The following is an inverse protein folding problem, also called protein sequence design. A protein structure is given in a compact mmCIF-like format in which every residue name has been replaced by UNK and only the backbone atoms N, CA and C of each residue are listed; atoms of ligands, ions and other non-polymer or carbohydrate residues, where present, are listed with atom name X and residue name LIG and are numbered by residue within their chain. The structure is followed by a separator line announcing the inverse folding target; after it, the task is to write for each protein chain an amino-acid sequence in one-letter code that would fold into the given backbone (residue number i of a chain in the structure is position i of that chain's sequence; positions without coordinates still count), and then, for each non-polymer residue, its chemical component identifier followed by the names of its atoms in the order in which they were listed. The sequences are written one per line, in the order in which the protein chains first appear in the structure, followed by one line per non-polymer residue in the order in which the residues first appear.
data_IF_007607764034
#
_entry.id   IF_007607764034
#
_cell.length_a   1.000
_cell.length_b   1.000
_cell.length_c   1.000
_cell.angle_alpha   90.00
_cell.angle_beta   90.00
_cell.angle_gamma   90.00
#
_symmetry.space_group_name_H-M   'P 1'
#
loop_
_entity.id
_entity.type
_entity.pdbx_description
1 polymer ?
#
# COMPACT_ATOMS: atom_id res chain seq x y z
N UNK A 1 44.26 -14.11 -35.86
CA UNK A 1 42.92 -14.00 -35.35
C UNK A 1 42.36 -14.53 -34.56
N UNK A 2 41.91 -14.16 -33.11
CA UNK A 2 41.26 -14.42 -32.33
C UNK A 2 39.77 -14.11 -32.36
N UNK A 3 38.61 -15.11 -32.34
CA UNK A 3 36.99 -15.30 -32.22
C UNK A 3 36.79 -15.84 -31.30
N UNK A 4 36.03 -14.86 -30.75
CA UNK A 4 35.04 -14.20 -29.48
C UNK A 4 34.63 -16.03 -29.15
N UNK A 5 34.77 -16.41 -27.67
CA UNK A 5 33.31 -17.28 -27.02
C UNK A 5 32.33 -16.08 -26.19
N UNK A 6 31.52 -15.83 -26.53
CA UNK A 6 30.78 -15.66 -25.18
C UNK A 6 29.39 -15.87 -26.08
N UNK A 7 28.96 -17.16 -25.59
CA UNK A 7 27.58 -17.24 -25.36
C UNK A 7 27.24 -18.92 -24.37
N UNK A 8 27.27 -18.41 -23.35
CA UNK A 8 26.91 -19.46 -22.35
C UNK A 8 26.46 -19.05 -20.90
N UNK A 9 25.31 -17.65 -21.27
CA UNK A 9 24.69 -17.42 -19.78
C UNK A 9 23.27 -17.32 -20.11
N UNK A 10 22.56 -18.66 -20.70
CA UNK A 10 21.82 -18.54 -21.17
C UNK A 10 20.93 -19.90 -20.89
N UNK A 11 21.38 -21.08 -20.20
CA UNK A 11 21.25 -22.02 -19.95
C UNK A 11 20.36 -22.48 -18.68
N UNK A 12 20.64 -21.51 -17.61
CA UNK A 12 20.62 -22.14 -16.04
C UNK A 12 19.07 -20.89 -15.25
N UNK A 13 18.39 -20.83 -16.17
CA UNK A 13 16.99 -20.49 -15.74
C UNK A 13 15.41 -21.66 -16.07
N UNK A 14 16.53 -22.71 -16.88
CA UNK A 14 14.87 -23.46 -17.44
C UNK A 14 15.18 -24.78 -16.16
N UNK A 15 15.79 -25.18 -15.41
CA UNK A 15 15.26 -26.07 -14.20
C UNK A 15 14.87 -26.13 -12.81
N UNK A 16 14.34 -24.60 -12.44
CA UNK A 16 13.34 -24.69 -11.43
C UNK A 16 12.05 -25.07 -11.53
N UNK A 17 11.91 -25.33 -12.64
CA UNK A 17 10.48 -25.54 -13.56
C UNK A 17 9.76 -27.12 -13.17
N UNK A 18 10.67 -28.16 -12.64
CA UNK A 18 10.62 -29.36 -12.53
C UNK A 18 10.24 -30.19 -11.29
N UNK A 19 10.45 -29.66 -10.17
CA UNK A 19 9.83 -30.17 -9.21
C UNK A 19 8.81 -30.15 -8.46
N UNK A 20 7.83 -29.52 -9.78
CA UNK A 20 6.09 -29.10 -9.36
C UNK A 20 5.56 -30.61 -9.48
N UNK A 21 5.86 -31.40 -9.70
CA UNK A 21 5.41 -32.82 -10.81
C UNK A 21 5.25 -33.99 -9.65
N UNK A 22 5.20 -33.65 -8.54
CA UNK A 22 5.20 -34.76 -7.32
C UNK A 22 5.06 -34.14 -6.19
N UNK A 23 3.46 -33.84 -5.87
CA UNK A 23 2.59 -34.07 -4.51
C UNK A 23 1.11 -33.04 -4.70
N UNK A 24 0.91 -33.51 -5.86
CA UNK A 24 -0.81 -33.20 -6.01
C UNK A 24 -1.41 -34.38 -6.60
N UNK A 25 -1.32 -35.60 -5.94
CA UNK A 25 -2.47 -36.45 -5.78
C UNK A 25 -3.88 -35.73 -5.76
N UNK A 26 -4.13 -34.96 -6.19
CA UNK A 26 -5.67 -34.81 -6.80
C UNK A 26 -6.10 -33.74 -7.77
N UNK A 27 -6.63 -34.29 -8.60
CA UNK A 27 -6.78 -33.74 -10.51
C UNK A 27 -8.04 -32.98 -10.01
N UNK A 28 -7.90 -31.63 -10.17
CA UNK A 28 -9.12 -30.87 -10.60
C UNK A 28 -8.86 -29.77 -11.75
N UNK A 29 -8.83 -29.56 -12.87
CA UNK A 29 -9.26 -28.39 -13.09
C UNK A 29 -9.83 -27.18 -12.79
N UNK A 30 -9.73 -25.96 -12.26
CA UNK A 30 -10.14 -25.15 -11.95
C UNK A 30 -11.61 -24.87 -12.36
N UNK A 31 -12.70 -25.96 -12.23
CA UNK A 31 -14.07 -25.84 -13.44
C UNK A 31 -14.90 -25.42 -11.98
N UNK A 32 -15.08 -25.27 -10.72
CA UNK A 32 -16.20 -25.16 -10.10
C UNK A 32 -15.72 -23.52 -9.13
N UNK A 33 -14.60 -23.13 -9.20
CA UNK A 33 -14.64 -21.80 -8.82
C UNK A 33 -15.69 -20.89 -9.72
N UNK A 34 -16.58 -19.97 -8.91
CA UNK A 34 -17.46 -19.32 -9.49
C UNK A 34 -16.29 -17.96 -10.12
N UNK A 35 -16.87 -17.63 -11.27
CA UNK A 35 -16.27 -16.76 -11.90
C UNK A 35 -17.11 -15.60 -12.14
N UNK A 36 -18.56 -15.00 -10.88
CA UNK A 36 -19.26 -13.94 -10.79
C UNK A 36 -18.56 -13.65 -9.16
N UNK A 37 -17.81 -12.67 -9.10
CA UNK A 37 -18.09 -11.77 -8.01
C UNK A 37 -19.25 -10.66 -7.66
N UNK A 38 -19.37 -11.31 -6.01
CA UNK A 38 -20.72 -10.20 -6.07
C UNK A 38 -20.12 -9.52 -4.54
N UNK A 39 -20.52 -8.18 -5.16
CA UNK A 39 -20.11 -6.99 -4.19
C UNK A 39 -21.41 -6.25 -3.79
N UNK A 40 -21.44 -6.07 -2.44
CA UNK A 40 -22.29 -4.67 -2.17
C UNK A 40 -21.69 -3.34 -1.64
N UNK A 41 -22.13 -2.43 -2.02
CA UNK A 41 -22.14 -1.37 -1.63
C UNK A 41 -23.19 -0.28 -0.71
N UNK A 42 -23.15 -0.04 0.56
CA UNK A 42 -23.63 1.17 1.19
C UNK A 42 -24.35 1.81 0.20
N UNK A 43 -24.27 2.50 -0.40
CA UNK A 43 -24.93 3.54 -1.09
C UNK A 43 -24.69 3.84 -2.61
N UNK A 44 -26.33 3.88 -3.34
CA UNK A 44 -25.88 4.39 -5.28
C UNK A 44 -24.88 5.59 -4.94
N UNK A 45 -24.12 5.62 -6.25
CA UNK A 45 -23.28 6.59 -6.72
C UNK A 45 -23.91 7.80 -7.24
N UNK A 46 -24.13 9.15 -6.81
CA UNK A 46 -24.84 9.94 -7.27
C UNK A 46 -24.34 10.60 -8.76
N UNK A 47 -22.95 9.98 -9.59
CA UNK A 47 -22.43 10.47 -10.18
C UNK A 47 -21.42 9.59 -10.20
N UNK A 48 -21.21 9.50 -11.87
CA UNK A 48 -20.15 8.96 -12.19
C UNK A 48 -18.79 9.42 -12.29
N UNK A 49 -18.62 10.79 -12.64
CA UNK A 49 -17.47 11.45 -12.95
C UNK A 49 -16.59 11.71 -11.64
N UNK A 50 -15.63 10.88 -11.88
CA UNK A 50 -14.54 10.78 -11.05
C UNK A 50 -13.73 12.42 -10.81
N UNK A 51 -13.98 13.38 -11.53
CA UNK A 51 -12.90 14.39 -11.61
C UNK A 51 -13.64 15.08 -10.12
N UNK A 52 -15.31 15.20 -9.80
CA UNK A 52 -15.80 16.15 -8.95
C UNK A 52 -16.40 15.59 -7.81
N UNK A 53 -16.14 14.23 -7.93
CA UNK A 53 -16.56 12.93 -6.65
C UNK A 53 -15.59 12.57 -6.55
N UNK A 54 -15.13 13.13 -5.17
CA UNK A 54 -14.62 12.20 -4.23
C UNK A 54 -15.46 10.75 -3.48
N UNK A 55 -16.68 10.59 -3.53
CA UNK A 55 -17.33 9.69 -2.97
C UNK A 55 -17.07 7.94 -2.89
N UNK A 56 -16.88 7.01 -2.11
CA UNK A 56 -16.43 5.82 -2.12
C UNK A 56 -17.67 4.78 -3.14
N UNK A 57 -18.92 5.28 -3.02
CA UNK A 57 -19.89 4.56 -4.06
C UNK A 57 -19.14 5.00 -5.58
N UNK A 58 -19.09 6.54 -5.68
CA UNK A 58 -18.43 6.51 -7.43
C UNK A 58 -16.58 6.22 -7.55
N UNK A 59 -16.03 6.15 -6.70
CA UNK A 59 -14.86 5.80 -6.40
C UNK A 59 -14.66 3.87 -6.61
N UNK A 60 -15.44 3.35 -6.07
CA UNK A 60 -15.49 1.67 -6.59
C UNK A 60 -15.88 1.61 -7.92
N UNK A 61 -16.90 2.50 -8.43
CA UNK A 61 -17.27 1.56 -10.20
C UNK A 61 -16.44 2.52 -10.95
N UNK A 62 -15.61 3.55 -10.64
CA UNK A 62 -14.53 4.07 -11.54
C UNK A 62 -13.44 3.40 -11.63
N UNK A 63 -12.63 3.24 -10.58
CA UNK A 63 -12.06 2.21 -9.83
C UNK A 63 -11.35 1.29 -11.06
N UNK A 64 -12.86 0.40 -10.94
CA UNK A 64 -12.45 -0.86 -11.92
C UNK A 64 -12.89 -0.63 -13.41
N UNK A 65 -13.69 0.44 -13.39
CA UNK A 65 -13.81 0.82 -15.16
C UNK A 65 -13.16 1.43 -16.00
N UNK A 66 -12.19 2.50 -15.50
CA UNK A 66 -11.38 2.95 -15.69
C UNK A 66 -9.78 2.86 -15.07
N UNK A 67 -9.28 2.24 -16.27
CA UNK A 67 -7.80 2.74 -16.02
C UNK A 67 -6.75 3.45 -15.76
N UNK A 68 -6.01 3.85 -14.92
CA UNK A 68 -5.10 5.05 -15.33
C UNK A 68 -3.55 4.77 -15.86
N UNK A 69 -2.93 5.62 -15.89
CA UNK A 69 -1.43 5.57 -16.26
C UNK A 69 -0.95 3.92 -15.70
N UNK A 70 -0.96 3.91 -13.72
CA UNK A 70 -0.69 3.47 -13.15
C UNK A 70 -1.12 2.42 -12.55
N UNK A 71 -1.07 1.13 -11.94
CA UNK A 71 -1.71 0.36 -10.62
C UNK A 71 -1.01 0.13 -9.74
N UNK A 72 -1.73 -0.35 -9.04
CA UNK A 72 -1.06 -1.29 -7.46
C UNK A 72 -0.96 -2.79 -8.18
N UNK A 73 -0.09 -3.89 -8.12
CA UNK A 73 -0.11 -4.93 -8.22
C UNK A 73 -0.44 -5.76 -7.01
N UNK A 74 -0.43 -7.43 -6.62
CA UNK A 74 -0.71 -7.83 -5.89
C UNK A 74 0.06 -7.90 -4.83
N UNK A 75 1.09 -7.16 -4.50
CA UNK A 75 2.31 -7.19 -3.53
C UNK A 75 2.30 -5.79 -3.31
N UNK A 76 1.67 -4.42 -3.72
CA UNK A 76 1.66 -3.64 -3.49
C UNK A 76 2.75 -2.76 -4.31
N UNK A 77 3.47 -2.80 -5.19
CA UNK A 77 4.12 -1.99 -6.43
C UNK A 77 3.52 -1.42 -6.71
N UNK A 78 3.36 -0.08 -7.55
CA UNK A 78 3.13 1.30 -8.69
C UNK A 78 3.57 -0.04 -10.08
N UNK A 79 2.80 -0.46 -10.91
CA UNK A 79 3.12 -1.37 -12.34
C UNK A 79 2.12 0.13 -13.22
N UNK A 80 2.71 -0.03 -13.96
CA UNK A 80 2.01 0.14 -15.31
C UNK A 80 1.13 -0.27 -16.11
N UNK A 81 -0.18 0.76 -15.63
CA UNK A 81 -1.14 -0.06 -16.52
C UNK A 81 -1.62 0.46 -18.00
N UNK A 82 -1.97 1.48 -18.19
CA UNK A 82 -1.83 2.04 -19.90
C UNK A 82 -0.44 2.98 -20.13
N UNK A 83 0.51 3.19 -19.15
CA UNK A 83 1.39 4.01 -19.27
C UNK A 83 2.71 2.88 -20.27
N UNK A 84 2.71 2.93 -21.04
CA UNK A 84 4.11 2.24 -22.00
C UNK A 84 5.37 2.46 -21.59
N UNK A 85 6.40 3.78 -21.01
CA UNK A 85 6.85 4.19 -20.29
C UNK A 85 6.92 5.39 -19.86
N UNK A 86 7.90 5.40 -18.68
CA UNK A 86 7.87 6.50 -17.80
C UNK A 86 9.22 7.14 -16.91
N UNK A 87 9.24 7.83 -16.74
CA UNK A 87 10.66 8.67 -15.82
C UNK A 87 10.24 9.39 -14.63
N UNK A 88 11.08 8.97 -13.36
CA UNK A 88 11.23 10.11 -12.41
C UNK A 88 11.66 10.98 -12.86
N UNK A 89 11.29 12.64 -13.04
CA UNK A 89 11.78 13.62 -12.90
C UNK A 89 11.73 14.18 -10.74
N UNK A 90 12.63 14.59 -10.63
CA UNK A 90 12.47 15.10 -9.48
C UNK A 90 12.03 16.43 -9.18
N UNK A 91 10.58 16.37 -9.34
CA UNK A 91 9.31 17.16 -9.34
C UNK A 91 8.58 17.24 -7.89
N UNK A 92 9.66 17.72 -6.73
CA UNK A 92 8.81 17.79 -4.93
C UNK A 92 7.20 18.72 -5.40
N UNK A 93 6.41 18.28 -5.19
CA UNK A 93 5.17 18.43 -5.54
C UNK A 93 4.03 17.26 -4.65
N UNK A 94 3.46 17.86 -3.70
CA UNK A 94 2.83 17.44 -2.13
C UNK A 94 1.26 16.93 -2.96
N UNK A 95 0.90 15.45 -2.71
CA UNK A 95 -0.06 14.97 -2.80
C UNK A 95 -0.32 13.81 -1.31
N UNK A 96 -0.90 13.77 -0.58
CA UNK A 96 -1.24 12.36 0.90
C UNK A 96 -1.25 11.52 0.15
N UNK A 97 -0.61 10.83 -0.56
CA UNK A 97 -0.29 9.20 -1.42
C UNK A 97 0.96 8.68 -1.28
N UNK A 98 1.90 9.04 -0.54
CA UNK A 98 3.30 8.24 -0.18
C UNK A 98 3.03 7.83 1.40
N UNK A 99 3.48 6.63 1.53
CA UNK A 99 3.73 5.81 2.67
C UNK A 99 4.82 6.52 3.66
N UNK A 100 4.72 8.10 3.83
CA UNK A 100 5.03 8.73 4.48
C UNK A 100 4.62 8.61 6.01
N UNK A 101 5.13 8.44 7.14
CA UNK A 101 4.18 9.09 8.88
C UNK A 101 4.76 10.53 8.38
N UNK A 102 4.89 11.60 7.89
CA UNK A 102 4.99 12.77 7.78
C UNK A 102 3.38 12.83 7.71
N UNK A 103 2.91 12.21 6.33
CA UNK A 103 1.31 12.49 5.54
C UNK A 103 0.22 12.55 7.06
N UNK A 104 0.62 12.16 8.00
CA UNK A 104 -0.63 12.42 9.39
C UNK A 104 -0.18 12.32 10.51
N UNK A 105 1.31 12.56 10.69
CA UNK A 105 2.13 13.56 11.28
C UNK A 105 1.73 15.11 11.63
N UNK A 106 2.51 15.64 10.19
CA UNK A 106 2.45 17.22 9.88
C UNK A 106 1.33 17.55 9.99
N UNK A 107 0.04 16.99 9.78
CA UNK A 107 -1.04 17.42 10.24
C UNK A 107 -1.27 17.87 11.39
N UNK A 108 -0.99 17.37 12.28
CA UNK A 108 -0.94 17.40 14.24
C UNK A 108 0.04 18.42 14.50
N UNK A 109 0.57 18.96 13.56
CA UNK A 109 1.48 20.45 13.92
C UNK A 109 1.15 21.37 14.39
N UNK A 110 1.52 22.61 15.22
CA UNK A 110 0.89 23.53 15.78
C UNK A 110 0.87 24.75 14.83
N UNK A 111 1.82 24.62 13.44
CA UNK A 111 1.58 25.46 12.26
C UNK A 111 0.54 25.20 11.62
N UNK A 112 -0.09 23.81 11.47
CA UNK A 112 -1.17 23.17 10.84
C UNK A 112 -2.71 23.33 11.35
N UNK A 113 -3.13 24.95 11.24
CA UNK A 113 -3.87 25.52 11.92
C UNK A 113 -5.62 24.93 11.47
N UNK A 114 -5.60 24.53 10.41
CA UNK A 114 -6.73 24.65 10.09
C UNK A 114 -7.01 23.17 10.68
N UNK A 115 -6.00 22.03 10.90
CA UNK A 115 -6.03 20.74 11.34
C UNK A 115 -6.32 20.73 12.94
N UNK A 116 -5.45 21.48 13.51
CA UNK A 116 -5.16 21.53 14.77
C UNK A 116 -6.89 21.98 15.51
N UNK A 117 -7.55 22.93 14.75
CA UNK A 117 -8.44 23.51 15.16
C UNK A 117 -9.37 22.70 15.08
N UNK A 118 -10.26 21.53 14.30
CA UNK A 118 -10.29 20.88 14.20
C UNK A 118 -10.23 19.88 14.76
N UNK A 119 -9.04 19.14 15.48
CA UNK A 119 -9.09 18.01 16.04
C UNK A 119 -8.52 18.20 17.22
N UNK A 120 -8.04 19.73 17.60
CA UNK A 120 -7.43 19.70 18.80
C UNK A 120 -8.21 20.90 19.66
N UNK A 121 -8.65 21.86 19.22
CA UNK A 121 -9.43 22.64 19.37
C UNK A 121 -8.86 24.11 19.37
N UNK A 122 -7.49 24.11 18.95
CA UNK A 122 -6.96 25.57 18.96
C UNK A 122 -6.10 25.63 17.36
N UNK A 123 -6.03 27.04 16.73
CA UNK A 123 -5.75 27.39 15.82
C UNK A 123 -4.58 28.57 15.99
N UNK A 124 -4.40 28.89 17.45
CA UNK A 124 -3.02 29.69 17.49
C UNK A 124 -1.60 29.03 18.15
N UNK A 125 -0.68 28.98 17.62
CA UNK A 125 0.69 27.93 17.74
C UNK A 125 1.13 28.70 18.88
N UNK A 126 0.67 29.84 19.52
CA UNK A 126 1.69 30.75 20.64
C UNK A 126 0.61 30.71 21.79
N UNK A 127 -0.51 29.55 21.61
CA UNK A 127 -1.36 29.72 22.87
C UNK A 127 -0.96 29.33 23.89
N UNK A 128 -1.18 29.70 25.43
CA UNK A 128 -0.35 28.94 26.88
C UNK A 128 -0.70 27.42 27.08
N UNK A 129 -2.17 26.89 26.06
CA UNK A 129 -1.93 25.41 26.28
C UNK A 129 -1.54 25.11 25.46
N UNK A 130 -1.17 24.82 24.02
CA UNK A 130 -0.22 24.54 23.38
C UNK A 130 1.55 24.47 24.46
N UNK A 131 1.72 25.42 24.68
CA UNK A 131 3.13 25.45 25.41
C UNK A 131 2.69 24.22 26.65
N UNK A 132 1.66 24.86 27.40
CA UNK A 132 1.60 23.99 28.76
C UNK A 132 1.38 22.64 28.27
N UNK A 133 0.52 22.01 27.01
CA UNK A 133 0.83 20.64 26.36
C UNK A 133 2.00 19.86 25.61
N UNK A 134 2.87 20.56 25.63
CA UNK A 134 4.22 20.40 25.08
C UNK A 134 4.42 20.13 23.50
N UNK A 135 3.23 20.39 23.03
CA UNK A 135 3.41 20.57 21.64
C UNK A 135 4.96 20.93 20.94
N UNK A 136 5.10 22.05 21.06
CA UNK A 136 6.67 21.98 20.92
C UNK A 136 7.74 21.64 20.61
N UNK A 137 7.98 20.65 21.46
CA UNK A 137 8.59 19.29 21.21
C UNK A 137 8.07 18.23 20.62
N UNK A 138 7.09 18.27 20.13
CA UNK A 138 6.31 17.04 19.05
C UNK A 138 6.70 17.89 17.60
N UNK A 139 6.36 19.55 17.55
CA UNK A 139 7.00 20.28 15.92
C UNK A 139 8.47 19.97 15.72
N UNK A 140 9.27 19.97 16.80
CA UNK A 140 10.81 19.68 16.95
C UNK A 140 10.97 18.29 16.09
N UNK A 141 10.32 16.96 16.87
CA UNK A 141 10.72 15.99 16.63
C UNK A 141 10.31 15.56 15.02
N UNK A 142 8.92 15.96 14.46
CA UNK A 142 8.84 15.71 13.40
C UNK A 142 9.46 16.87 12.53
N UNK A 143 9.83 18.39 12.47
CA UNK A 143 11.35 18.64 11.93
C UNK A 143 11.93 18.21 11.70
N UNK A 144 12.32 17.81 12.84
CA UNK A 144 14.21 16.66 12.48
C UNK A 144 13.59 15.51 12.13
N UNK A 145 13.32 14.63 11.68
CA UNK A 145 12.75 13.67 11.45
C UNK A 145 12.41 14.06 9.76
N UNK A 146 11.87 15.28 9.45
CA UNK A 146 11.52 15.70 7.97
C UNK A 146 13.14 16.19 7.48
N UNK A 147 13.84 16.55 8.13
CA UNK A 147 15.22 17.15 8.09
C UNK A 147 16.12 16.30 7.38
N UNK A 148 15.72 14.80 8.00
CA UNK A 148 16.64 13.57 7.76
C UNK A 148 16.16 12.98 6.00
N UNK A 149 17.03 13.56 5.08
CA UNK A 149 16.45 12.86 3.55
C UNK A 149 17.28 12.35 2.97
N UNK A 150 18.62 11.63 3.97
CA UNK A 150 19.37 10.56 3.32
C UNK A 150 19.20 9.00 3.88
N UNK A 151 18.94 9.06 4.63
CA UNK A 151 18.12 7.59 5.20
C UNK A 151 17.02 7.56 6.07
N UNK A 152 16.04 6.37 4.67
CA UNK A 152 14.81 6.21 4.99
C UNK A 152 14.74 5.65 6.73
N UNK A 153 15.98 4.80 6.72
CA UNK A 153 14.99 4.12 8.14
C UNK A 153 15.38 4.66 9.23
N UNK A 154 16.57 5.76 9.32
CA UNK A 154 17.03 7.23 9.91
C UNK A 154 15.74 8.11 10.44
N UNK A 155 15.09 8.17 9.13
CA UNK A 155 14.14 9.11 9.50
C UNK A 155 13.04 8.39 9.66
N UNK A 156 12.49 7.19 9.32
CA UNK A 156 11.35 6.27 10.24
C UNK A 156 11.35 6.20 11.40
N UNK A 157 12.55 5.89 12.25
CA UNK A 157 13.14 6.06 13.52
C UNK A 157 12.69 7.29 14.53
N UNK A 158 13.20 8.27 13.47
CA UNK A 158 12.71 9.73 14.61
C UNK A 158 11.40 10.29 14.10
N UNK A 159 10.51 10.03 13.09
CA UNK A 159 9.60 10.22 12.75
C UNK A 159 8.43 8.51 14.21
N UNK A 160 9.01 7.46 14.34
CA UNK A 160 8.32 6.63 15.16
C UNK A 160 8.52 7.06 16.83
N UNK A 161 10.04 8.37 16.43
CA UNK A 161 9.96 9.03 18.38
C UNK A 161 8.59 10.21 18.71
N UNK A 162 8.37 11.05 17.57
CA UNK A 162 7.52 11.57 17.25
C UNK A 162 6.01 10.93 17.64
N UNK A 163 5.77 9.92 16.94
CA UNK A 163 4.50 9.09 17.02
C UNK A 163 4.30 9.00 18.58
N UNK A 164 5.69 8.13 19.26
CA UNK A 164 5.56 7.16 20.77
C UNK A 164 5.15 8.71 21.71
N UNK A 165 5.94 9.73 21.22
CA UNK A 165 5.40 11.43 22.29
C UNK A 165 4.09 11.55 21.54
N UNK A 166 3.42 11.89 20.75
CA UNK A 166 1.78 12.09 20.80
C UNK A 166 0.95 10.54 21.63
N UNK A 167 1.49 9.68 21.56
CA UNK A 167 0.88 8.72 22.06
C UNK A 167 0.88 8.91 23.95
N UNK A 168 2.05 8.61 23.88
CA UNK A 168 2.18 9.02 25.74
C UNK A 168 1.65 10.58 26.22
N UNK A 169 1.81 11.20 25.49
CA UNK A 169 1.32 12.57 25.76
C UNK A 169 -0.50 12.27 26.06
N UNK A 170 -1.30 11.40 25.68
CA UNK A 170 -2.64 11.29 25.18
C UNK A 170 -3.38 12.20 24.93
N UNK A 171 -2.77 12.96 24.10
CA UNK A 171 -3.36 14.04 23.66
C UNK A 171 -3.75 13.67 21.80
N UNK A 172 -3.45 12.50 21.46
CA UNK A 172 -3.70 12.07 20.83
C UNK A 172 -4.04 10.21 20.87
N UNK A 173 -5.32 9.24 21.38
CA UNK A 173 -5.60 8.74 21.43
C UNK A 173 -6.27 7.63 19.94
N UNK A 174 -5.14 6.99 19.60
CA UNK A 174 -5.81 6.14 18.42
C UNK A 174 -7.09 4.81 18.72
N UNK A 175 -8.37 5.53 19.04
CA UNK A 175 -9.10 4.47 19.46
C UNK A 175 -9.65 3.23 18.49
N UNK A 176 -8.90 3.12 17.45
CA UNK A 176 -9.25 2.19 16.52
C UNK A 176 -7.93 1.54 15.96
N UNK A 177 -7.22 0.96 16.92
CA UNK A 177 -6.28 -0.23 16.19
C UNK A 177 -7.06 -1.33 15.81
N UNK A 178 -7.08 -1.38 14.75
CA UNK A 178 -7.52 -2.69 13.96
C UNK A 178 -7.04 -3.58 14.49
N UNK A 179 -7.14 -4.85 15.30
CA UNK A 179 -6.21 -5.75 16.03
C UNK A 179 -6.22 -6.58 14.82
N UNK A 180 -6.22 -7.04 13.73
CA UNK A 180 -6.33 -7.59 12.88
C UNK A 180 -6.88 -8.56 13.17
N UNK A 181 -7.81 -9.05 13.93
CA UNK A 181 -8.38 -9.72 14.65
C UNK A 181 -10.36 -10.07 14.15
N UNK A 182 -10.89 -9.59 13.42
CA UNK A 182 -12.16 -9.83 13.07
C UNK A 182 -12.00 -11.26 12.34
N UNK A 183 -12.17 -11.94 12.82
CA UNK A 183 -12.78 -13.48 11.61
C UNK A 183 -13.56 -12.86 10.57
N UNK A 184 -12.81 -12.91 9.26
CA UNK A 184 -13.22 -12.97 7.94
C UNK A 184 -14.15 -14.23 7.33
N UNK A 185 -14.69 -14.64 6.89
CA UNK A 185 -15.23 -15.84 5.90
C UNK A 185 -14.98 -15.32 4.72
N UNK A 186 -14.06 -15.83 3.81
CA UNK A 186 -14.05 -15.46 2.70
C UNK A 186 -13.66 -16.95 1.45
N UNK A 187 -14.17 -16.51 -0.07
CA UNK A 187 -13.85 -17.49 -0.82
C UNK A 187 -12.73 -16.74 -1.77
N UNK A 188 -12.60 -15.75 -1.59
CA UNK A 188 -11.08 -15.10 -2.09
C UNK A 188 -9.98 -15.87 -2.10
N UNK A 189 -9.75 -16.45 -2.73
CA UNK A 189 -8.18 -17.09 -2.51
C UNK A 189 -7.27 -15.85 -2.16
N UNK A 190 -6.35 -15.88 -0.69
CA UNK A 190 -6.16 -15.11 0.22
C UNK A 190 -4.84 -14.45 -0.77
N UNK A 191 -4.31 -13.59 -1.06
CA UNK A 191 -3.32 -12.41 -1.69
C UNK A 191 -3.24 -12.63 -2.76
N UNK A 192 -4.35 -13.12 -3.68
CA UNK A 192 -4.33 -12.67 -4.46
C UNK A 192 -5.17 -11.41 -5.49
N UNK A 193 -5.95 -10.79 -4.61
CA UNK A 193 -6.42 -9.26 -4.93
C UNK A 193 -4.98 -8.05 -4.68
N UNK A 194 -5.43 -7.24 -5.64
CA UNK A 194 -4.42 -5.78 -5.57
C UNK A 194 -4.27 -5.28 -4.08
N UNK A 195 -3.12 -5.33 -3.89
CA UNK A 195 -2.32 -4.59 -2.30
C UNK A 195 -2.40 -3.23 -2.72
N UNK A 196 -2.87 -2.63 -1.74
CA UNK A 196 -2.56 -0.88 -1.93
C UNK A 196 -2.51 -0.71 -0.58
N UNK A 197 -1.51 0.06 0.00
CA UNK A 197 -1.34 0.74 1.39
C UNK A 197 -1.82 2.18 1.79
N UNK A 198 -1.94 3.10 0.40
CA UNK A 198 -2.33 3.97 0.22
C UNK A 198 -3.50 4.21 -1.47
N UNK A 199 -4.12 5.38 -0.80
CA UNK A 199 -4.96 5.52 -2.69
C UNK A 199 -6.30 4.38 -2.47
N UNK A 200 -7.14 4.48 -3.82
CA UNK A 200 -8.23 3.93 -3.86
C UNK A 200 -8.42 2.71 -4.86
N UNK A 201 -7.17 2.22 -4.93
CA UNK A 201 -6.85 0.56 -5.48
C UNK A 201 -6.61 -0.65 -5.05
N UNK A 202 -6.69 -0.40 -3.54
CA UNK A 202 -6.86 -1.86 -2.82
C UNK A 202 -7.55 -2.61 -2.82
N UNK A 203 -7.73 -4.20 -2.63
CA UNK A 203 -8.38 -5.43 -3.21
C UNK A 203 -10.07 -5.12 -2.42
N UNK A 204 -9.95 -3.98 -1.70
CA UNK A 204 -11.68 -3.38 -1.22
C UNK A 204 -12.81 -2.78 -1.90
N UNK A 205 -11.12 -1.97 -3.00
CA UNK A 205 -12.42 -1.13 -4.37
C UNK A 205 -11.93 -1.74 -5.41
N UNK A 206 -10.72 -2.53 -5.97
CA UNK A 206 -10.08 -3.37 -7.23
C UNK A 206 -9.97 -4.26 -7.45
N UNK A 207 -10.94 -5.01 -8.40
CA UNK A 207 -11.19 -6.04 -8.24
C UNK A 207 -10.63 -7.39 -9.06
N UNK A 208 -9.02 -6.54 -9.56
CA UNK A 208 -8.39 -7.11 -10.62
C UNK A 208 -7.60 -7.63 -9.84
N UNK A 209 -7.25 -8.98 -10.38
CA UNK A 209 -6.36 -9.93 -9.90
C UNK A 209 -7.12 -11.10 -8.79
N UNK A 210 -8.23 -10.86 -8.53
CA UNK A 210 -8.87 -11.74 -7.45
C UNK A 210 -9.32 -12.63 -7.95
N UNK A 211 -8.86 -13.66 -7.40
CA UNK A 211 -9.46 -15.28 -7.18
C UNK A 211 -10.74 -15.38 -6.55
N UNK A 212 -11.48 -16.52 -6.89
CA UNK A 212 -12.28 -17.39 -6.14
C UNK A 212 -12.00 -18.85 -6.18
N UNK A 213 -12.65 -19.25 -4.79
CA UNK A 213 -12.57 -20.79 -4.96
C UNK A 213 -13.86 -21.22 -4.25
N UNK A 214 -14.15 -22.13 -4.04
CA UNK A 214 -15.70 -22.59 -3.96
C UNK A 214 -15.89 -22.95 -3.05
N UNK A 215 -14.66 -23.62 -2.36
CA UNK A 215 -14.99 -23.63 -0.26
C UNK A 215 -14.88 -22.66 0.34
N UNK A 216 -14.97 -21.98 1.26
CA UNK A 216 -14.36 -20.91 2.45
C UNK A 216 -12.91 -21.38 2.60
N UNK A 217 -11.97 -19.96 2.60
CA UNK A 217 -10.39 -20.79 2.73
C UNK A 217 -10.39 -21.36 4.25
N UNK A 218 -9.57 -22.21 4.32
CA UNK A 218 -9.32 -22.71 5.56
C UNK A 218 -8.42 -21.90 6.33
N UNK A 219 -7.75 -22.14 7.64
CA UNK A 219 -6.24 -21.56 7.76
C UNK A 219 -5.44 -22.22 7.79
N UNK A 220 -5.19 -23.70 7.53
CA UNK A 220 -4.08 -24.42 6.62
C UNK A 220 -3.82 -23.32 5.18
N UNK A 221 -4.88 -23.05 4.28
CA UNK A 221 -4.62 -22.54 3.03
C UNK A 221 -4.18 -21.38 2.79
N UNK A 222 -4.35 -20.09 4.09
CA UNK A 222 -4.44 -18.68 4.80
C UNK A 222 -2.75 -18.96 4.81
N UNK A 223 -2.31 -19.90 5.66
CA UNK A 223 -0.94 -20.04 6.47
C UNK A 223 -0.31 -20.43 4.71
N UNK A 224 -0.43 -21.40 4.63
CA UNK A 224 0.54 -21.41 3.07
C UNK A 224 0.64 -20.33 2.01
N UNK A 225 -0.60 -19.89 1.97
CA UNK A 225 -0.53 -18.36 0.95
C UNK A 225 -0.24 -17.13 1.74
N UNK A 226 0.39 -17.08 2.69
CA UNK A 226 0.74 -16.19 3.15
C UNK A 226 2.21 -16.30 3.20
N UNK A 227 2.76 -17.58 3.39
CA UNK A 227 3.91 -17.49 3.40
C UNK A 227 4.66 -17.58 1.96
N UNK A 228 4.00 -18.50 1.14
CA UNK A 228 4.12 -17.99 -0.30
C UNK A 228 4.42 -16.27 -0.42
N UNK A 229 3.05 -16.42 -0.26
CA UNK A 229 2.92 -14.13 -0.73
C UNK A 229 3.93 -13.24 0.04
N UNK A 230 4.73 -13.76 0.87
CA UNK A 230 5.53 -13.18 1.80
C UNK A 230 6.93 -13.14 0.90
N UNK A 231 7.14 -14.42 0.47
CA UNK A 231 8.24 -14.48 -0.33
C UNK A 231 8.19 -14.18 -1.65
N UNK A 232 7.20 -14.00 -2.69
CA UNK A 232 7.09 -13.94 -3.64
C UNK A 232 7.13 -12.40 -3.69
N UNK A 233 6.55 -11.23 -2.43
CA UNK A 233 6.17 -10.12 -2.32
C UNK A 233 7.77 -9.24 -1.90
N UNK A 234 8.69 -10.45 -1.76
CA UNK A 234 10.16 -9.92 -1.08
C UNK A 234 11.25 -9.55 -2.34
N UNK A 235 11.10 -11.09 -3.40
CA UNK A 235 11.23 -10.81 -4.16
C UNK A 235 10.34 -9.87 -5.75
N UNK A 236 9.18 -9.42 -5.71
CA UNK A 236 8.88 -8.49 -5.95
C UNK A 236 9.52 -7.60 -6.05
N UNK A 237 9.35 -7.13 -4.67
CA UNK A 237 10.07 -5.29 -4.21
C UNK A 237 11.11 -5.37 -4.39
N UNK A 238 12.00 -6.54 -4.84
CA UNK A 238 13.69 -6.21 -4.73
C UNK A 238 13.42 -5.77 -6.24
N UNK A 239 13.22 -6.31 -6.99
CA UNK A 239 13.07 -6.40 -8.48
C UNK A 239 12.25 -4.66 -8.96
N UNK A 240 11.44 -4.35 -8.49
CA UNK A 240 10.73 -3.10 -8.68
C UNK A 240 11.57 -1.87 -8.06
N UNK A 241 12.55 -2.06 -7.09
CA UNK A 241 13.16 -1.09 -6.23
C UNK A 241 14.62 -0.89 -7.32
N UNK A 242 15.13 -2.01 -7.86
CA UNK A 242 16.12 -2.30 -8.98
C UNK A 242 15.81 -1.76 -10.58
N UNK A 243 14.50 -2.08 -10.63
CA UNK A 243 13.85 -1.52 -11.88
C UNK A 243 13.44 0.60 -11.98
N UNK A 244 13.29 0.96 -10.79
CA UNK A 244 13.26 2.20 -10.49
C UNK A 244 14.27 3.02 -10.23
N UNK A 245 15.59 2.40 -10.01
CA UNK A 245 16.85 2.73 -10.19
C UNK A 245 17.00 3.34 -11.43
N UNK A 246 16.47 2.75 -12.57
CA UNK A 246 16.83 2.93 -13.76
C UNK A 246 15.96 3.90 -14.70
N UNK A 247 14.60 4.52 -13.85
CA UNK A 247 13.87 5.01 -14.07
C UNK A 247 14.08 6.66 -12.86
N UNK A 248 14.96 6.81 -12.27
CA UNK A 248 15.60 7.79 -11.60
C UNK A 248 16.73 8.31 -12.59
N UNK A 249 16.11 9.91 -12.40
CA UNK A 249 17.63 10.80 -13.28
C UNK A 249 18.47 10.99 -12.26
#
# INVERSE_FOLDING_TARGET
MKKNRVFATAGLVLLAAGVLAACSSSKSSDSSAPKAYGYVYTADPETLDYLISSKNSTTVVTSNGIDGLFTNDNYGNLAPAVAEDWEVSGGVSWGPDYQDPSTYLDILKTTSSETTKTYLGFDNPNSPSVVQVGLKEYDKLVDEAAKETSDLNVRYEKYAAAQAWLTDSSLFIPAMASSGAAPVLSRIVPFTGASAQTGSKGSDVYFKYLKLQDKVVTKEEYEKAREKWLKEKAESNEKAQKELASHVK
#
